data_IF_417571603880
#
_entry.id   IF_417571603880
#
_cell.length_a   1.000
_cell.length_b   1.000
_cell.length_c   1.000
_cell.angle_alpha   90.00
_cell.angle_beta   90.00
_cell.angle_gamma   90.00
#
_symmetry.space_group_name_H-M   'P 1'
#
loop_
_entity.id
_entity.type
_entity.pdbx_description
1 polymer ?
#
# COMPACT_ATOMS: atom_id res chain seq x y z
N UNK A 1 -0.32 -8.31 15.98
CA UNK A 1 -0.42 -9.25 15.00
C UNK A 1 0.23 -8.93 14.34
N UNK A 2 1.19 -9.81 13.35
CA UNK A 2 1.67 -9.70 12.19
C UNK A 2 1.73 -11.05 11.04
N UNK A 3 2.07 -10.51 9.48
CA UNK A 3 1.69 -11.02 8.74
C UNK A 3 2.93 -11.39 7.55
N UNK A 4 2.39 -12.98 6.84
CA UNK A 4 3.54 -13.19 6.02
C UNK A 4 2.79 -12.32 4.43
N UNK A 5 3.79 -12.83 3.41
CA UNK A 5 3.81 -12.76 2.42
C UNK A 5 2.59 -12.82 1.56
N UNK A 6 2.51 -14.38 2.09
CA UNK A 6 1.42 -15.14 1.91
C UNK A 6 0.12 -14.92 2.20
N UNK A 7 -0.15 -14.48 3.35
CA UNK A 7 -1.10 -13.80 4.13
C UNK A 7 -2.08 -12.81 3.38
N UNK A 8 -0.56 -11.81 2.98
CA UNK A 8 -1.05 -10.52 2.31
C UNK A 8 -1.82 -10.20 0.86
N UNK A 9 -0.76 -12.17 0.55
CA UNK A 9 -1.15 -12.20 -1.17
C UNK A 9 -2.69 -12.71 -0.87
N UNK A 10 -3.33 -13.75 0.12
CA UNK A 10 -4.20 -13.71 0.21
C UNK A 10 -5.09 -13.04 0.55
N UNK A 11 -5.14 -12.33 1.56
CA UNK A 11 -5.84 -11.23 1.59
C UNK A 11 -6.62 -10.15 0.68
N UNK A 12 -5.28 -10.04 -0.19
CA UNK A 12 -5.64 -9.03 -1.35
C UNK A 12 -5.84 -9.51 -2.49
N UNK A 13 -5.51 -10.55 -3.25
CA UNK A 13 -6.32 -11.58 -4.21
C UNK A 13 -5.15 -11.02 -5.20
N UNK A 14 -3.90 -11.32 -4.56
CA UNK A 14 -2.77 -11.24 -5.55
C UNK A 14 -1.82 -12.31 -5.52
N UNK A 15 -0.82 -12.22 -6.07
CA UNK A 15 0.36 -13.25 -6.07
C UNK A 15 1.19 -13.17 -5.74
N UNK A 16 2.27 -13.83 -4.39
CA UNK A 16 3.28 -13.80 -3.67
C UNK A 16 4.09 -12.65 -4.62
N UNK A 17 4.49 -13.38 -5.53
CA UNK A 17 5.54 -12.93 -6.81
C UNK A 17 5.05 -11.22 -6.92
N UNK A 18 3.85 -11.07 -7.10
CA UNK A 18 3.53 -9.49 -7.31
C UNK A 18 4.29 -8.77 -6.44
N UNK A 19 3.59 -8.91 -5.25
CA UNK A 19 4.30 -8.39 -3.88
C UNK A 19 5.53 -8.09 -4.06
N UNK A 20 6.63 -9.31 -3.96
CA UNK A 20 8.03 -9.34 -4.37
C UNK A 20 8.18 -8.35 -5.27
N UNK A 21 8.05 -8.80 -6.48
CA UNK A 21 8.30 -7.86 -7.85
C UNK A 21 8.27 -6.26 -7.57
N UNK A 22 7.19 -5.87 -6.54
CA UNK A 22 7.02 -4.72 -6.02
C UNK A 22 8.36 -3.72 -5.76
N UNK A 23 8.61 -5.04 -4.54
CA UNK A 23 9.38 -4.31 -3.33
C UNK A 23 10.74 -4.41 -4.22
N UNK A 24 11.42 -5.43 -4.91
CA UNK A 24 12.37 -5.63 -5.94
C UNK A 24 12.61 -4.21 -6.25
N UNK A 25 11.16 -3.47 -7.55
CA UNK A 25 11.63 -2.18 -8.30
C UNK A 25 11.50 -1.14 -7.39
N UNK A 26 11.64 -1.01 -5.89
CA UNK A 26 11.47 -0.12 -5.29
C UNK A 26 12.67 -0.40 -4.30
N UNK A 27 14.39 -0.19 -5.10
CA UNK A 27 15.11 -0.89 -4.07
C UNK A 27 15.41 0.48 -2.71
N UNK A 28 15.32 1.05 -2.47
CA UNK A 28 15.73 2.20 -1.32
C UNK A 28 13.63 1.82 -0.32
N UNK A 29 13.28 1.36 -0.69
CA UNK A 29 11.97 1.10 0.02
C UNK A 29 11.83 -0.28 1.04
N UNK A 30 12.16 -0.26 1.89
CA UNK A 30 12.60 -1.32 3.06
C UNK A 30 11.24 -1.41 4.17
N UNK A 31 10.62 -2.73 3.92
CA UNK A 31 9.70 -2.95 4.96
C UNK A 31 9.69 -4.62 5.49
N UNK A 32 9.28 -4.63 6.50
CA UNK A 32 8.91 -6.57 6.73
C UNK A 32 10.60 -6.72 7.40
N UNK A 33 9.95 -7.63 8.59
CA UNK A 33 11.33 -8.19 9.11
C UNK A 33 11.64 -9.56 8.30
N UNK A 34 12.67 -10.39 8.13
CA UNK A 34 12.89 -11.81 7.90
C UNK A 34 13.06 -12.11 9.08
N UNK A 35 12.31 -13.40 8.95
CA UNK A 35 12.00 -14.28 10.28
C UNK A 35 12.62 -15.82 9.58
N UNK A 36 13.40 -16.77 9.85
CA UNK A 36 13.58 -17.84 9.14
C UNK A 36 13.63 -17.35 7.67
N UNK A 37 12.47 -18.05 6.89
CA UNK A 37 12.51 -18.21 5.74
C UNK A 37 11.40 -17.29 4.77
N UNK A 38 11.08 -16.50 6.29
CA UNK A 38 9.86 -16.06 5.88
C UNK A 38 9.76 -14.04 5.87
N UNK A 39 9.51 -13.35 5.23
CA UNK A 39 9.43 -12.05 5.57
C UNK A 39 7.86 -11.57 5.97
N UNK A 40 7.81 -10.93 7.20
CA UNK A 40 7.03 -10.77 7.88
C UNK A 40 7.06 -9.41 8.18
N UNK A 41 5.28 -8.77 8.26
CA UNK A 41 4.88 -7.60 8.30
C UNK A 41 4.13 -7.30 9.27
N UNK A 42 4.78 -5.50 10.01
CA UNK A 42 3.41 -5.61 10.75
C UNK A 42 2.29 -5.23 10.76
N UNK A 43 1.32 -4.38 11.33
CA UNK A 43 -0.10 -4.00 10.66
C UNK A 43 -0.06 -3.32 9.62
N UNK A 44 1.02 -1.49 9.89
CA UNK A 44 1.48 -1.09 9.32
C UNK A 44 1.92 -1.09 7.98
N UNK A 45 3.08 -2.04 8.20
CA UNK A 45 3.49 -2.03 6.90
C UNK A 45 2.77 -3.48 5.74
N UNK A 46 1.94 -4.16 6.56
CA UNK A 46 0.71 -4.68 6.09
C UNK A 46 -0.33 -3.86 5.53
N UNK A 47 -0.98 -3.01 5.93
CA UNK A 47 -1.98 -1.96 5.64
C UNK A 47 -0.91 -0.81 4.26
N UNK A 48 -0.09 -0.47 4.76
CA UNK A 48 0.97 0.08 3.28
C UNK A 48 0.90 -0.57 1.99
N UNK A 49 0.80 -2.53 1.98
CA UNK A 49 0.63 -3.24 0.78
C UNK A 49 -0.51 -3.34 0.21
N UNK A 50 -1.42 -3.25 0.87
CA UNK A 50 -2.96 -3.31 0.36
C UNK A 50 -2.90 -1.60 0.09
N UNK A 51 -2.76 -0.61 0.43
CA UNK A 51 -2.97 0.64 -0.01
C UNK A 51 -2.51 0.70 -1.63
N UNK A 52 -1.28 0.33 -1.15
CA UNK A 52 -0.13 0.11 -3.05
C UNK A 52 -1.17 -0.67 -3.64
N UNK A 53 -1.44 -1.83 -3.35
CA UNK A 53 -2.13 -2.97 -3.87
C UNK A 53 -3.23 -2.36 -4.69
N UNK A 54 -4.20 -1.25 -4.49
CA UNK A 54 -5.32 -0.25 -4.84
C UNK A 54 -4.52 0.87 -5.53
N UNK A 55 -3.27 1.67 -4.74
CA UNK A 55 -3.06 2.29 -6.02
C UNK A 55 -2.59 1.71 -7.33
N UNK A 56 -2.02 0.26 -7.61
CA UNK A 56 -1.46 -0.27 -8.62
C UNK A 56 -2.76 -0.57 -9.73
N UNK A 57 -3.56 -1.10 -9.27
CA UNK A 57 -4.88 -1.15 -9.35
C UNK A 57 -5.13 -0.39 -10.27
N UNK A 58 -5.30 1.17 -9.57
CA UNK A 58 -5.58 2.39 -10.95
C UNK A 58 -4.23 2.84 -11.90
N UNK A 59 -3.68 2.42 -11.75
CA UNK A 59 -2.21 2.49 -12.65
C UNK A 59 -1.74 3.90 -12.16
N UNK A 60 -1.38 4.61 -10.59
CA UNK A 60 -1.60 5.64 -10.39
C UNK A 60 -0.16 6.06 -10.27
N UNK A 61 1.11 5.17 -10.59
CA UNK A 61 2.46 5.03 -10.56
C UNK A 61 3.22 3.75 -10.95
N UNK A 62 4.79 3.86 -10.84
CA UNK A 62 5.44 3.07 -10.70
C UNK A 62 5.71 2.55 -9.25
N UNK A 63 6.43 1.68 -9.01
CA UNK A 63 6.04 1.11 -7.18
C UNK A 63 7.52 1.49 -6.75
N UNK A 64 8.24 2.57 -7.44
CA UNK A 64 9.41 3.49 -5.95
C UNK A 64 8.60 4.93 -5.85
N UNK A 65 7.45 4.95 -6.90
CA UNK A 65 6.55 6.44 -6.31
C UNK A 65 5.52 5.93 -5.42
N UNK A 66 4.80 4.92 -5.56
CA UNK A 66 3.65 4.65 -4.91
C UNK A 66 4.16 4.31 -3.34
N UNK A 67 5.36 3.10 -3.62
CA UNK A 67 5.19 2.48 -2.29
C UNK A 67 5.67 3.64 -1.13
N UNK A 68 6.48 4.74 -1.38
CA UNK A 68 6.69 5.62 0.15
C UNK A 68 5.14 6.12 0.04
N UNK A 69 4.65 6.61 -0.57
CA UNK A 69 3.21 7.77 -0.34
C UNK A 69 2.06 6.43 0.81
N UNK A 70 2.30 5.01 -0.10
CA UNK A 70 1.41 4.12 0.97
C UNK A 70 1.79 4.03 2.03
N UNK A 71 2.85 4.56 2.62
CA UNK A 71 3.76 4.20 3.75
C UNK A 71 3.56 4.94 4.31
N UNK A 72 3.30 6.18 3.73
CA UNK A 72 3.18 7.67 4.65
C UNK A 72 1.39 7.30 4.54
N UNK A 73 0.68 7.21 4.05
CA UNK A 73 -0.84 7.31 4.41
C UNK A 73 -1.18 5.88 5.81
N UNK A 74 0.24 4.68 5.20
CA UNK A 74 -0.54 3.61 6.44
C UNK A 74 0.04 4.11 8.02
N UNK A 75 0.92 5.31 7.78
CA UNK A 75 0.94 5.83 9.20
C UNK A 75 0.43 7.12 9.74
N UNK A 76 -0.21 7.61 9.02
CA UNK A 76 -1.33 8.95 9.22
C UNK A 76 -2.47 8.33 10.40
N UNK A 77 -2.79 7.47 10.35
CA UNK A 77 -4.16 7.24 11.13
C UNK A 77 -5.52 7.79 10.46
N UNK A 78 -5.57 8.12 9.25
CA UNK A 78 -6.80 8.75 8.61
C UNK A 78 -7.74 7.45 8.75
N UNK A 79 -8.83 7.79 8.48
CA UNK A 79 -10.30 7.02 7.99
C UNK A 79 -10.12 6.59 6.30
N UNK A 80 -9.86 7.40 5.89
CA UNK A 80 -10.10 7.85 4.31
C UNK A 80 -8.85 9.17 3.94
N UNK A 81 -8.06 8.84 2.51
CA UNK A 81 -7.31 9.67 2.33
C UNK A 81 -8.27 9.61 0.16
N UNK A 82 -7.48 10.45 -0.11
CA UNK A 82 -7.40 10.88 -1.83
C UNK A 82 -6.46 11.32 -2.19
N UNK A 83 -5.80 10.34 -3.00
CA UNK A 83 -4.35 9.93 -3.63
C UNK A 83 -4.79 10.26 -5.20
N UNK A 84 -4.01 11.07 -5.94
CA UNK A 84 -4.15 11.79 -7.38
C UNK A 84 -2.62 12.09 -7.73
N UNK A 85 -2.14 12.50 -9.00
CA UNK A 85 -1.05 12.75 -9.48
C UNK A 85 -1.68 13.72 -10.33
N UNK A 86 -1.26 15.18 -10.05
CA UNK A 86 -1.22 16.26 -10.76
C UNK A 86 -0.68 16.59 -12.26
N UNK A 87 -1.31 17.15 -13.13
CA UNK A 87 -0.92 17.02 -14.37
C UNK A 87 0.94 17.48 -14.24
N UNK A 88 1.97 16.18 -14.64
CA UNK A 88 2.97 16.32 -14.61
C UNK A 88 3.85 16.46 -13.44
N UNK A 89 2.92 16.12 -12.46
CA UNK A 89 3.49 16.59 -10.86
C UNK A 89 3.76 14.87 -10.14
N UNK A 90 4.58 14.79 -9.00
CA UNK A 90 4.34 13.72 -7.97
C UNK A 90 3.21 13.23 -8.12
N UNK A 91 2.84 11.86 -7.22
CA UNK A 91 2.20 11.49 -6.18
C UNK A 91 1.77 12.20 -5.00
N UNK A 92 0.68 12.93 -5.20
CA UNK A 92 -0.27 13.55 -3.97
C UNK A 92 -1.15 13.01 -3.33
N UNK A 93 -1.46 13.36 -1.99
CA UNK A 93 -2.42 12.86 -0.97
C UNK A 93 -3.20 14.32 -0.43
N UNK A 94 -4.52 13.97 -0.35
CA UNK A 94 -5.64 15.02 0.00
C UNK A 94 -6.82 14.23 0.82
N UNK A 95 -6.97 15.41 1.77
CA UNK A 95 -8.14 15.11 3.00
C UNK A 95 -9.77 15.25 2.04
N UNK A 96 -9.51 15.69 1.78
CA UNK A 96 -10.76 16.10 0.69
C UNK A 96 -10.51 15.81 -0.81
N UNK A 97 -12.05 15.66 -1.61
CA UNK A 97 -11.87 15.74 -3.00
C UNK A 97 -11.09 16.52 -4.08
N UNK A 98 -10.23 16.12 -4.40
CA UNK A 98 -9.39 16.75 -5.27
C UNK A 98 -10.26 17.36 -6.35
N UNK A 99 -9.52 18.67 -7.47
CA UNK A 99 -10.66 18.37 -9.01
C UNK A 99 -10.20 17.53 -10.29
N UNK A 100 -9.17 17.00 -9.56
CA UNK A 100 -8.37 16.05 -10.51
C UNK A 100 -9.02 14.71 -10.49
N UNK A 101 -8.34 13.75 -11.41
CA UNK A 101 -8.42 12.46 -11.02
C UNK A 101 -8.04 11.90 -10.19
N UNK A 102 -8.47 11.27 -9.10
CA UNK A 102 -8.30 11.23 -7.98
C UNK A 102 -8.64 9.65 -7.46
N UNK A 103 -7.94 8.79 -6.86
CA UNK A 103 -7.96 7.37 -5.75
C UNK A 103 -8.76 7.57 -4.40
N UNK A 104 -10.22 7.45 -4.14
CA UNK A 104 -10.40 7.36 -2.92
C UNK A 104 -10.12 6.05 -2.19
N UNK A 105 -8.87 6.20 -1.17
CA UNK A 105 -8.75 5.13 0.04
C UNK A 105 -9.07 5.14 1.00
N UNK A 106 -10.73 4.07 1.26
CA UNK A 106 -11.26 4.11 2.26
C UNK A 106 -10.51 3.65 3.43
N UNK A 107 -9.28 3.70 4.20
CA UNK A 107 -8.09 3.18 5.00
C UNK A 107 -9.31 2.37 5.92
N UNK A 108 -9.86 2.89 6.72
CA UNK A 108 -11.15 2.78 7.62
C UNK A 108 -11.13 1.06 7.33
N UNK A 109 -11.58 0.61 6.09
CA UNK A 109 -12.41 -0.39 5.58
C UNK A 109 -10.96 -1.51 5.14
N UNK A 110 -9.83 -1.03 4.70
CA UNK A 110 -8.26 -2.00 4.40
C UNK A 110 -8.14 -2.03 5.48
N UNK A 111 -8.47 -1.35 6.86
CA UNK A 111 -8.06 -1.65 7.90
C UNK A 111 -9.04 -3.20 8.83
N UNK A 112 -10.41 -2.98 8.54
CA UNK A 112 -11.13 -4.23 9.12
C UNK A 112 -10.73 -4.89 7.99
N UNK A 113 -10.52 -5.21 6.67
CA UNK A 113 -9.92 -6.56 6.20
C UNK A 113 -9.23 -7.52 6.34
N UNK A 114 -7.49 -6.13 7.22
CA UNK A 114 -6.68 -7.35 7.96
C UNK A 114 -6.59 -7.58 9.03
N UNK A 115 -7.94 -7.18 9.71
CA UNK A 115 -8.14 -7.90 11.08
C UNK A 115 -9.12 -8.30 11.39
N UNK A 116 -10.10 -9.06 10.24
CA UNK A 116 -11.08 -10.25 10.06
C UNK A 116 -10.20 -11.63 10.57
N UNK A 117 -8.89 -11.92 10.87
CA UNK A 117 -8.29 -13.17 11.38
C UNK A 117 -7.48 -13.04 12.35
#
# INVERSE_FOLDING_TARGET
>A
MTFATSDLAGLLGLSEAAIRQWLCRAPAFHIGAVRGHARIYNRVEALCIAIAAELFRHRLGRPHEVLPIARQIAASGADAIWVYRPQGGPITTATDQPADTAVHLPLAELRRRLSKQ
#
